data_IF_123790424417
#
_entry.id   IF_123790424417
#
_cell.length_a   1.000
_cell.length_b   1.000
_cell.length_c   1.000
_cell.angle_alpha   90.00
_cell.angle_beta   90.00
_cell.angle_gamma   90.00
#
_symmetry.space_group_name_H-M   'P 1'
#
loop_
_entity.id
_entity.type
_entity.pdbx_description
1 polymer ?
#
# COMPACT_ATOMS: atom_id res chain seq x y z
N UNK A 1 -22.03 -36.64 49.45
CA UNK A 1 -22.20 -36.60 48.36
C UNK A 1 -21.57 -35.07 47.90
N UNK A 2 -20.63 -35.11 47.55
CA UNK A 2 -20.02 -33.77 47.02
C UNK A 2 -20.23 -33.18 45.62
N UNK A 3 -21.62 -32.43 45.57
CA UNK A 3 -22.01 -31.47 44.36
C UNK A 3 -20.44 -30.57 43.50
N UNK A 4 -20.02 -31.40 42.75
CA UNK A 4 -19.24 -30.80 41.59
C UNK A 4 -20.12 -29.87 40.64
N UNK A 5 -19.47 -28.26 41.20
CA UNK A 5 -20.24 -27.33 39.95
C UNK A 5 -19.52 -27.12 39.20
N UNK A 6 -19.49 -27.64 37.96
CA UNK A 6 -19.20 -27.10 36.60
C UNK A 6 -19.44 -25.62 36.68
N UNK A 7 -17.97 -24.92 36.51
CA UNK A 7 -18.30 -22.97 35.92
C UNK A 7 -19.15 -22.90 35.26
N UNK A 8 -19.84 -22.15 34.74
CA UNK A 8 -20.56 -21.72 33.52
C UNK A 8 -19.63 -21.96 32.77
N UNK A 9 -20.07 -22.23 31.38
CA UNK A 9 -18.92 -21.43 30.18
C UNK A 9 -19.09 -20.31 30.16
N UNK A 10 -17.93 -19.86 29.55
CA UNK A 10 -17.88 -18.10 29.37
C UNK A 10 -18.76 -18.15 28.07
N UNK A 11 -19.33 -17.14 27.98
CA UNK A 11 -19.90 -17.19 26.86
C UNK A 11 -19.19 -16.31 25.46
N UNK A 12 -19.95 -17.27 24.41
CA UNK A 12 -18.75 -16.90 23.15
C UNK A 12 -18.63 -15.13 23.06
N UNK A 13 -18.01 -14.67 22.90
CA UNK A 13 -17.47 -13.45 22.34
C UNK A 13 -18.18 -12.87 21.42
N UNK A 14 -19.13 -11.96 21.38
CA UNK A 14 -19.57 -11.35 20.04
C UNK A 14 -18.75 -10.74 19.31
N UNK A 15 -18.84 -10.70 17.45
CA UNK A 15 -18.15 -10.43 16.81
C UNK A 15 -17.84 -8.57 16.99
N UNK A 16 -18.83 -7.84 17.77
CA UNK A 16 -18.46 -6.44 18.47
C UNK A 16 -17.72 -6.67 19.40
N UNK A 17 -17.37 -7.53 20.39
CA UNK A 17 -16.69 -7.82 21.52
C UNK A 17 -14.92 -7.91 20.60
N UNK A 18 -14.84 -8.73 19.80
CA UNK A 18 -13.45 -8.96 19.20
C UNK A 18 -12.87 -7.60 18.36
N UNK A 19 -13.93 -6.95 17.74
CA UNK A 19 -13.57 -5.46 17.24
C UNK A 19 -12.92 -4.69 18.49
N UNK A 20 -13.82 -4.68 19.41
CA UNK A 20 -13.51 -3.61 20.63
C UNK A 20 -12.31 -3.97 20.95
N UNK A 21 -12.20 -5.42 21.37
CA UNK A 21 -10.72 -5.53 21.89
C UNK A 21 -9.42 -5.10 21.06
N UNK A 22 -9.58 -5.57 19.39
CA UNK A 22 -8.29 -5.20 18.36
C UNK A 22 -8.48 -4.01 18.73
N UNK A 23 -9.22 -2.75 18.39
CA UNK A 23 -9.12 -1.42 18.24
C UNK A 23 -8.23 -0.97 18.97
N UNK A 24 -8.64 -1.43 20.85
CA UNK A 24 -7.73 -1.32 22.20
C UNK A 24 -6.48 -1.71 21.91
N UNK A 25 -6.27 -3.16 21.39
CA UNK A 25 -5.10 -3.25 21.24
C UNK A 25 -4.09 -2.41 20.13
N UNK A 26 -4.47 -2.21 19.38
CA UNK A 26 -3.98 -0.92 18.24
C UNK A 26 -3.79 -0.02 18.92
N UNK A 27 -4.91 0.36 19.21
CA UNK A 27 -4.39 1.87 20.29
C UNK A 27 -3.72 2.25 21.62
N UNK A 28 -3.71 1.21 22.20
CA UNK A 28 -2.91 0.90 23.66
C UNK A 28 -1.42 0.46 23.25
N UNK A 29 -1.10 -0.14 22.03
CA UNK A 29 0.30 -0.17 20.93
C UNK A 29 0.06 1.05 20.63
N UNK A 30 -0.36 1.96 19.74
CA UNK A 30 0.00 3.05 19.83
C UNK A 30 0.28 3.89 20.43
N UNK A 31 -0.42 3.99 21.70
CA UNK A 31 -0.24 5.09 23.10
C UNK A 31 1.14 4.95 23.51
N UNK A 32 1.50 2.98 23.78
CA UNK A 32 2.90 2.86 24.32
C UNK A 32 3.93 3.04 23.50
N UNK A 33 3.67 2.96 21.99
CA UNK A 33 4.96 3.63 20.92
C UNK A 33 5.16 5.06 21.44
N UNK A 34 3.95 6.00 21.50
CA UNK A 34 4.29 7.26 22.03
C UNK A 34 4.64 7.63 23.02
N UNK A 35 4.34 7.06 23.95
CA UNK A 35 4.79 7.50 25.35
C UNK A 35 6.37 6.89 25.27
N UNK A 36 6.65 5.69 25.05
CA UNK A 36 8.16 5.05 25.20
C UNK A 36 9.08 5.40 24.23
N UNK A 37 8.54 5.63 23.17
CA UNK A 37 9.17 6.72 21.84
C UNK A 37 9.07 7.85 20.88
N UNK A 38 8.56 8.79 21.96
CA UNK A 38 8.29 10.53 21.55
C UNK A 38 9.14 11.04 20.36
N UNK A 39 9.94 10.53 20.73
CA UNK A 39 11.28 11.41 19.34
C UNK A 39 11.42 10.91 18.46
N UNK A 40 11.09 9.62 18.35
CA UNK A 40 11.09 8.55 17.38
C UNK A 40 9.67 8.56 16.50
N UNK A 41 8.65 8.60 17.00
CA UNK A 41 7.06 8.78 16.48
C UNK A 41 7.23 9.87 15.73
N UNK A 42 7.73 11.49 16.52
CA UNK A 42 7.64 12.60 16.11
C UNK A 42 8.36 12.95 14.98
N UNK A 43 9.53 11.86 15.01
CA UNK A 43 10.78 12.03 14.11
C UNK A 43 9.69 11.78 12.34
N UNK A 44 9.18 10.27 12.61
CA UNK A 44 8.58 9.77 11.44
C UNK A 44 7.26 10.62 11.43
N UNK A 45 6.78 11.62 11.76
CA UNK A 45 5.62 12.13 11.48
C UNK A 45 6.13 13.37 10.76
N UNK A 46 6.92 14.10 10.99
CA UNK A 46 7.54 15.76 11.12
C UNK A 46 9.09 15.21 9.97
N UNK A 47 9.56 14.25 10.55
CA UNK A 47 11.23 14.05 9.87
C UNK A 47 10.90 13.91 8.21
N UNK A 48 10.26 13.45 7.70
CA UNK A 48 9.82 13.27 6.19
C UNK A 48 9.88 14.65 5.73
N UNK A 49 9.07 15.62 5.84
CA UNK A 49 8.72 17.04 5.59
C UNK A 49 10.00 17.73 5.72
N UNK A 50 10.30 17.89 7.20
CA UNK A 50 11.92 18.53 7.27
C UNK A 50 12.80 17.91 6.29
N UNK A 51 12.82 16.80 6.02
CA UNK A 51 13.98 16.62 5.29
C UNK A 51 13.42 17.01 3.69
N UNK A 52 12.23 16.91 3.49
CA UNK A 52 11.97 17.08 1.89
C UNK A 52 12.36 18.47 1.43
N UNK A 53 11.98 19.41 2.58
CA UNK A 53 12.34 21.52 2.68
C UNK A 53 13.56 21.17 2.60
N UNK A 54 14.57 20.53 3.55
CA UNK A 54 15.78 20.85 3.72
C UNK A 54 16.35 20.31 2.10
N UNK A 55 16.08 19.30 1.70
CA UNK A 55 16.77 18.80 0.34
C UNK A 55 16.40 19.70 -0.72
N UNK A 56 14.97 20.19 -0.77
CA UNK A 56 14.71 21.13 -2.30
C UNK A 56 15.39 22.32 -1.35
N UNK A 57 15.89 22.98 -0.38
CA UNK A 57 16.55 24.04 -0.17
C UNK A 57 17.96 23.58 -0.65
N UNK A 58 18.70 22.47 -0.22
CA UNK A 58 20.15 22.22 -0.48
C UNK A 58 20.08 21.97 -2.12
N UNK A 59 19.14 21.57 -3.17
CA UNK A 59 19.16 21.23 -4.41
C UNK A 59 19.08 22.62 -5.14
N UNK A 60 18.12 23.66 -4.43
CA UNK A 60 17.83 24.71 -4.85
C UNK A 60 19.15 25.61 -4.90
N UNK A 61 19.80 25.36 -3.94
CA UNK A 61 21.64 26.22 -3.44
C UNK A 61 22.61 26.15 -4.25
N UNK A 62 22.33 24.61 -4.91
CA UNK A 62 23.68 23.44 -5.86
C UNK A 62 22.86 23.43 -6.60
N UNK A 63 21.77 23.01 -7.14
CA UNK A 63 21.67 22.98 -8.44
C UNK A 63 21.01 24.14 -9.45
N UNK A 64 20.44 25.15 -9.10
CA UNK A 64 19.85 25.98 -9.92
C UNK A 64 18.73 25.74 -9.18
N UNK A 65 17.55 27.12 -9.35
CA UNK A 65 16.27 27.05 -9.17
C UNK A 65 15.60 26.64 -10.87
N UNK A 66 16.07 26.26 -12.00
CA UNK A 66 14.90 25.98 -13.07
C UNK A 66 14.97 23.81 -12.88
N UNK A 67 16.49 23.55 -12.26
CA UNK A 67 17.09 22.02 -11.96
C UNK A 67 15.57 21.92 -11.19
N UNK A 68 15.81 22.36 -10.06
CA UNK A 68 14.70 22.29 -8.80
C UNK A 68 12.89 22.37 -9.14
N UNK A 69 12.66 23.03 -10.06
CA UNK A 69 11.14 23.61 -10.47
C UNK A 69 11.19 22.12 -11.70
N UNK A 70 11.65 21.45 -12.23
CA UNK A 70 11.57 20.37 -12.97
C UNK A 70 11.06 18.95 -12.19
N UNK A 71 12.74 19.30 -11.27
CA UNK A 71 12.32 18.34 -9.71
C UNK A 71 10.87 18.14 -9.21
N UNK A 72 10.25 19.30 -8.83
CA UNK A 72 9.04 19.57 -8.28
C UNK A 72 7.80 19.31 -8.97
N UNK A 73 7.88 19.39 -10.32
CA UNK A 73 7.02 18.78 -11.22
C UNK A 73 7.01 17.74 -11.06
N UNK A 74 8.20 17.07 -12.01
CA UNK A 74 8.23 15.57 -12.12
C UNK A 74 7.82 14.83 -10.44
N UNK A 75 8.17 15.36 -9.36
CA UNK A 75 7.51 14.82 -8.31
C UNK A 75 6.06 14.77 -8.31
N UNK A 76 5.54 16.02 -8.09
CA UNK A 76 3.85 16.19 -8.57
C UNK A 76 3.23 14.78 -9.33
N UNK A 77 4.00 14.96 -10.54
CA UNK A 77 3.22 14.23 -11.51
C UNK A 77 3.50 12.76 -11.19
N UNK A 78 4.37 12.52 -10.63
CA UNK A 78 5.27 10.99 -9.96
C UNK A 78 3.80 10.74 -8.55
N UNK A 79 4.01 11.52 -7.78
CA UNK A 79 2.70 11.21 -6.16
C UNK A 79 1.63 11.40 -7.40
N UNK A 80 0.90 12.24 -8.13
CA UNK A 80 -0.76 12.44 -8.21
C UNK A 80 -1.02 11.21 -9.35
N UNK A 81 -0.18 11.21 -10.60
CA UNK A 81 -0.70 10.78 -11.44
C UNK A 81 -0.13 9.42 -12.00
N UNK A 82 1.26 9.64 -12.20
CA UNK A 82 1.96 8.38 -13.40
C UNK A 82 2.53 6.95 -11.77
N UNK A 83 2.83 7.99 -10.61
CA UNK A 83 3.56 6.81 -9.68
C UNK A 83 5.22 6.44 -10.56
N UNK A 84 5.50 5.24 -10.26
CA UNK A 84 7.26 5.07 -10.80
C UNK A 84 6.89 5.07 -12.33
N UNK A 85 5.70 4.99 -12.82
CA UNK A 85 5.89 5.28 -14.33
C UNK A 85 6.22 6.56 -14.92
N UNK A 86 6.27 7.56 -13.87
CA UNK A 86 7.44 8.39 -14.58
C UNK A 86 8.83 8.20 -15.17
N UNK A 87 9.76 7.02 -14.54
CA UNK A 87 10.90 6.70 -14.62
C UNK A 87 11.16 6.63 -16.03
N UNK A 88 10.25 5.87 -16.85
CA UNK A 88 10.38 5.65 -18.14
C UNK A 88 10.22 6.88 -19.06
N UNK A 89 9.47 8.32 -18.61
CA UNK A 89 8.72 9.25 -19.53
C UNK A 89 9.40 10.26 -19.35
N UNK A 90 11.04 10.76 -19.25
CA UNK A 90 11.39 11.61 -18.72
C UNK A 90 11.29 12.69 -20.12
N UNK A 91 11.36 12.20 -21.20
CA UNK A 91 11.18 12.84 -22.92
C UNK A 91 9.73 13.08 -22.71
N UNK A 92 9.22 13.08 -22.63
CA UNK A 92 7.63 13.45 -22.39
C UNK A 92 7.31 14.37 -21.71
N UNK A 93 7.51 15.68 -22.68
CA UNK A 93 7.32 16.89 -22.36
C UNK A 93 8.37 17.64 -21.67
N UNK A 94 8.38 19.48 -21.12
CA UNK A 94 9.46 19.98 -20.91
C UNK A 94 10.18 20.03 -19.59
N UNK A 95 9.10 18.96 -18.60
CA UNK A 95 9.07 18.99 -17.43
C UNK A 95 10.30 17.82 -16.90
N UNK A 96 10.56 16.81 -17.98
CA UNK A 96 11.73 15.99 -17.59
C UNK A 96 12.80 16.33 -18.40
N UNK A 97 12.82 17.66 -18.98
CA UNK A 97 14.10 17.80 -19.78
C UNK A 97 15.14 17.85 -19.63
N UNK A 98 15.31 18.24 -17.95
CA UNK A 98 16.90 18.47 -16.78
C UNK A 98 17.13 17.38 -16.37
N UNK A 99 16.13 16.63 -15.97
CA UNK A 99 16.09 15.22 -15.37
C UNK A 99 16.75 13.98 -16.13
N UNK A 100 17.43 13.24 -15.46
CA UNK A 100 17.83 12.29 -15.77
C UNK A 100 17.01 10.54 -15.35
N UNK A 101 16.94 9.78 -16.18
CA UNK A 101 16.06 8.32 -15.92
C UNK A 101 16.66 8.22 -14.29
N UNK A 102 17.90 8.38 -13.58
CA UNK A 102 18.58 7.99 -12.38
C UNK A 102 18.29 8.89 -11.17
N UNK A 103 18.08 10.63 -11.97
CA UNK A 103 17.36 11.50 -11.00
C UNK A 103 16.14 10.83 -10.16
N UNK A 104 15.31 10.50 -11.52
CA UNK A 104 13.61 10.56 -11.80
C UNK A 104 13.81 9.34 -10.64
N UNK A 105 14.45 7.90 -10.87
CA UNK A 105 14.99 7.17 -10.18
C UNK A 105 14.30 6.93 -8.28
N UNK A 106 15.92 8.01 -7.80
CA UNK A 106 15.87 8.70 -6.91
C UNK A 106 14.86 9.44 -6.35
N UNK A 107 14.23 10.52 -7.04
CA UNK A 107 13.14 11.09 -6.48
C UNK A 107 11.57 9.96 -6.29
N UNK A 108 11.66 9.31 -7.33
CA UNK A 108 10.50 8.17 -6.68
C UNK A 108 11.06 7.42 -5.33
N UNK A 109 11.64 6.84 -5.39
CA UNK A 109 12.24 5.78 -4.27
C UNK A 109 12.47 6.36 -2.64
N UNK A 110 12.19 8.11 -2.63
CA UNK A 110 12.52 9.03 -1.84
C UNK A 110 11.22 8.88 -1.56
N UNK A 111 10.14 9.44 -2.50
CA UNK A 111 8.75 9.40 -2.41
C UNK A 111 8.28 8.20 -1.66
N UNK A 112 8.44 6.90 -1.68
CA UNK A 112 8.18 6.23 -1.85
C UNK A 112 8.83 5.65 -0.28
N UNK A 113 9.78 6.24 0.26
CA UNK A 113 10.37 5.75 1.58
C UNK A 113 9.74 6.46 2.77
N UNK A 114 9.78 7.60 2.11
CA UNK A 114 9.16 8.74 2.75
C UNK A 114 7.46 8.79 3.42
N UNK A 115 6.76 8.34 2.41
CA UNK A 115 5.34 7.45 2.38
C UNK A 115 5.66 6.34 3.00
N UNK A 116 6.37 5.54 2.75
CA UNK A 116 6.58 4.13 3.96
C UNK A 116 7.03 4.21 5.35
N UNK A 117 7.47 5.27 5.81
CA UNK A 117 8.05 5.56 7.45
C UNK A 117 7.08 6.25 7.96
N UNK A 118 6.14 7.33 6.62
CA UNK A 118 5.10 8.17 7.70
C UNK A 118 4.07 7.09 7.64
N UNK A 119 3.05 5.94 6.67
CA UNK A 119 2.60 5.19 6.90
C UNK A 119 2.68 3.97 7.68
N UNK A 120 3.57 3.34 7.61
CA UNK A 120 4.06 2.01 8.82
C UNK A 120 3.89 2.26 10.33
N UNK A 121 4.28 3.85 10.24
CA UNK A 121 4.59 4.56 11.82
C UNK A 121 2.95 5.02 12.06
N UNK A 122 2.59 5.43 11.34
CA UNK A 122 0.91 6.09 11.59
C UNK A 122 -0.32 5.58 10.88
N UNK A 123 -0.22 4.90 10.09
CA UNK A 123 -1.28 3.57 9.55
C UNK A 123 -2.51 3.55 10.75
N UNK A 124 -2.24 3.25 11.37
CA UNK A 124 -3.26 3.35 13.23
C UNK A 124 -4.25 4.67 13.20
N UNK A 125 -3.79 5.63 12.58
CA UNK A 125 -4.88 6.79 12.55
C UNK A 125 -6.13 6.21 11.45
N UNK A 126 -5.92 5.33 10.14
CA UNK A 126 -6.87 4.95 8.82
C UNK A 126 -7.68 3.82 9.88
N UNK A 127 -7.34 3.08 10.80
CA UNK A 127 -8.21 2.36 11.62
C UNK A 127 -9.75 3.23 12.79
N UNK A 128 -9.31 4.43 12.96
CA UNK A 128 -10.14 5.13 13.25
C UNK A 128 -10.64 5.88 12.51
N UNK A 129 -11.17 5.76 11.45
CA UNK A 129 -12.32 6.20 10.07
C UNK A 129 -13.37 5.16 10.73
N UNK A 130 -14.57 5.77 10.28
CA UNK A 130 -15.95 5.43 10.68
C UNK A 130 -16.56 4.46 10.01
N UNK A 131 -15.53 4.85 8.56
CA UNK A 131 -16.47 3.74 7.46
C UNK A 131 -15.42 3.13 7.24
N UNK A 132 -14.13 2.69 7.27
CA UNK A 132 -12.83 2.02 6.97
C UNK A 132 -12.64 0.85 7.89
N UNK A 133 -12.48 2.02 9.07
CA UNK A 133 -12.07 0.65 9.90
C UNK A 133 -12.69 -0.62 10.26
N UNK A 134 -13.78 -0.94 10.23
CA UNK A 134 -14.36 -1.62 10.41
C UNK A 134 -14.35 -2.76 9.06
N UNK A 135 -13.93 -2.42 8.06
CA UNK A 135 -13.51 -3.85 7.00
C UNK A 135 -11.92 -3.88 7.09
N UNK A 136 -11.54 -3.02 7.26
CA UNK A 136 -9.81 -3.05 7.34
C UNK A 136 -9.65 -4.15 8.91
N UNK A 137 -10.75 -3.90 9.94
CA UNK A 137 -10.41 -4.80 11.23
C UNK A 137 -10.83 -6.49 10.64
N UNK A 138 -11.74 -6.92 10.00
CA UNK A 138 -12.01 -7.87 9.62
C UNK A 138 -11.21 -8.70 8.78
N UNK A 139 -10.79 -8.01 8.14
CA UNK A 139 -9.53 -8.26 7.25
C UNK A 139 -8.52 -8.92 8.12
N UNK A 140 -8.08 -8.16 9.07
CA UNK A 140 -7.14 -8.56 10.16
C UNK A 140 -7.77 -9.92 10.86
N UNK A 141 -8.36 -10.38 11.48
CA UNK A 141 -8.47 -11.10 12.16
C UNK A 141 -8.86 -12.57 11.55
N UNK A 142 -9.07 -12.49 10.22
CA UNK A 142 -9.17 -13.33 9.40
C UNK A 142 -7.57 -13.83 8.73
N UNK A 143 -7.12 -12.51 8.41
CA UNK A 143 -5.81 -12.73 8.34
C UNK A 143 -4.36 -13.53 9.10
N UNK A 144 -5.01 -12.86 10.34
CA UNK A 144 -4.23 -13.60 11.74
C UNK A 144 -4.36 -14.91 12.29
N UNK A 145 -5.94 -15.16 12.13
CA UNK A 145 -6.21 -16.74 12.50
C UNK A 145 -5.77 -17.57 11.52
N UNK A 146 -5.62 -17.45 9.73
CA UNK A 146 -5.04 -18.21 9.05
C UNK A 146 -3.57 -18.58 9.19
N UNK A 147 -2.72 -16.91 9.30
CA UNK A 147 -1.87 -16.98 9.36
C UNK A 147 -1.08 -17.61 11.21
N UNK A 148 -2.13 -17.43 11.96
CA UNK A 148 -1.64 -18.26 13.25
C UNK A 148 -1.41 -19.88 12.99
N UNK A 149 -2.32 -20.50 12.44
CA UNK A 149 -2.51 -22.42 11.87
C UNK A 149 -0.89 -22.03 10.86
N UNK A 150 -0.21 -21.34 10.34
CA UNK A 150 0.62 -21.96 9.40
C UNK A 150 2.18 -20.75 9.52
N UNK A 151 2.36 -21.12 10.47
CA UNK A 151 3.91 -19.98 11.09
C UNK A 151 4.69 -20.19 9.97
N UNK A 152 5.00 -20.63 8.62
CA UNK A 152 5.70 -20.53 7.39
C UNK A 152 5.74 -19.42 6.57
N UNK A 153 4.06 -19.51 6.54
CA UNK A 153 3.33 -18.36 5.90
C UNK A 153 3.59 -17.01 6.61
N UNK A 154 3.61 -16.64 8.00
CA UNK A 154 4.83 -14.80 8.35
C UNK A 154 6.20 -14.99 7.29
N UNK A 155 6.93 -15.67 7.16
CA UNK A 155 7.55 -14.89 6.10
C UNK A 155 7.64 -15.19 4.92
N UNK A 156 6.85 -15.81 4.05
CA UNK A 156 5.89 -15.61 3.11
C UNK A 156 5.28 -14.11 2.83
N UNK A 157 5.01 -13.90 4.15
CA UNK A 157 4.09 -12.67 4.10
C UNK A 157 4.70 -11.19 3.82
N UNK A 158 6.35 -11.23 4.52
CA UNK A 158 7.10 -10.61 3.87
C UNK A 158 7.63 -10.75 2.59
N UNK A 159 7.74 -11.48 1.87
CA UNK A 159 8.26 -11.23 0.27
C UNK A 159 7.29 -11.21 -0.29
N UNK A 160 5.82 -11.57 0.16
CA UNK A 160 4.84 -11.13 -1.01
C UNK A 160 4.32 -9.72 -0.68
N UNK A 161 4.67 -8.83 0.87
CA UNK A 161 4.59 -7.90 0.41
C UNK A 161 5.51 -6.68 -0.40
N UNK A 162 7.03 -7.66 -0.14
CA UNK A 162 8.18 -7.03 -0.86
C UNK A 162 7.35 -6.88 -2.73
N UNK A 163 7.01 -8.41 -2.92
CA UNK A 163 6.52 -8.29 -4.33
C UNK A 163 5.69 -7.70 -5.15
N UNK A 164 4.61 -7.49 -3.80
CA UNK A 164 3.27 -6.62 -4.09
C UNK A 164 3.71 -5.14 -4.65
N UNK A 165 4.44 -4.35 -2.86
CA UNK A 165 4.79 -3.44 -3.63
C UNK A 165 6.18 -2.96 -4.58
N UNK A 166 6.87 -4.20 -5.26
CA UNK A 166 7.64 -4.00 -6.16
C UNK A 166 6.92 -4.25 -7.49
N UNK A 167 5.55 -4.44 -7.83
CA UNK A 167 4.31 -4.94 -8.73
C UNK A 167 4.70 -3.19 -9.61
N UNK A 168 4.33 -2.76 -10.75
CA UNK A 168 4.34 -1.72 -11.06
C UNK A 168 3.17 -1.20 -10.93
N UNK A 169 2.13 -1.06 -10.10
CA UNK A 169 0.71 -0.88 -10.26
C UNK A 169 0.66 1.21 -10.01
N UNK A 170 -0.23 1.23 -10.96
CA UNK A 170 0.51 3.20 -11.34
C UNK A 170 -0.44 3.86 -9.89
N UNK A 171 -0.69 3.11 -8.51
CA UNK A 171 -1.17 3.89 -7.58
C UNK A 171 -0.28 3.04 -6.08
N UNK A 172 -0.02 3.95 -5.45
CA UNK A 172 0.93 3.89 -4.14
C UNK A 172 1.45 2.23 -3.61
N UNK A 173 2.14 1.42 -4.16
CA UNK A 173 2.58 0.88 -3.45
C UNK A 173 3.15 1.06 -2.57
N UNK A 174 3.39 1.99 -1.82
CA UNK A 174 4.21 2.31 -0.42
C UNK A 174 3.12 2.60 0.39
N UNK A 175 2.02 3.24 0.20
CA UNK A 175 0.63 3.35 0.78
C UNK A 175 -0.07 1.83 1.24
N UNK A 176 -0.60 1.08 0.07
CA UNK A 176 -0.95 0.12 0.12
C UNK A 176 -0.09 -1.11 0.21
N UNK A 177 1.10 -1.44 0.63
CA UNK A 177 2.21 -1.93 1.12
C UNK A 177 1.96 -1.90 2.71
N UNK A 178 2.50 -0.30 3.11
CA UNK A 178 2.29 0.29 4.63
C UNK A 178 1.03 -0.80 5.46
N UNK A 179 -0.51 -0.69 4.43
CA UNK A 179 -1.39 -1.12 5.54
C UNK A 179 -1.37 -2.48 5.09
N UNK A 180 -1.09 -2.86 4.25
CA UNK A 180 -0.99 -4.60 3.47
C UNK A 180 -0.34 -5.29 4.51
N UNK A 181 0.70 -4.64 4.72
CA UNK A 181 2.00 -5.24 5.95
C UNK A 181 1.44 -5.05 7.41
N UNK A 182 0.59 -4.52 7.68
CA UNK A 182 -0.21 -3.88 8.87
C UNK A 182 -1.25 -4.75 9.34
N UNK A 183 -2.01 -5.42 8.04
CA UNK A 183 -3.09 -6.14 8.01
C UNK A 183 -2.48 -7.81 8.42
N UNK A 184 -1.66 -7.76 7.94
CA UNK A 184 -1.19 -9.04 7.72
C UNK A 184 -0.15 -9.53 9.10
N UNK A 185 -0.11 -8.59 10.13
CA UNK A 185 0.32 -8.57 11.24
C UNK A 185 1.90 -8.44 11.16
N UNK A 186 2.51 -7.97 9.93
CA UNK A 186 3.83 -7.50 10.50
C UNK A 186 4.16 -6.32 11.30
N UNK A 187 5.17 -6.45 11.65
CA UNK A 187 5.70 -5.27 12.55
C UNK A 187 5.99 -3.71 11.95
N UNK A 188 6.04 -2.87 12.45
CA UNK A 188 6.44 -1.56 12.08
C UNK A 188 7.41 -1.30 10.74
N UNK A 189 8.72 -1.85 11.39
CA UNK A 189 9.93 -2.24 11.00
C UNK A 189 10.01 -3.27 9.92
N UNK A 190 9.25 -4.51 9.96
CA UNK A 190 9.22 -5.50 9.00
C UNK A 190 8.27 -4.82 7.47
N UNK A 191 7.11 -4.21 8.12
CA UNK A 191 6.47 -3.30 7.30
C UNK A 191 7.31 -2.59 6.39
N UNK A 192 7.61 -1.15 6.69
CA UNK A 192 8.43 -0.10 6.36
C UNK A 192 9.83 -1.07 5.28
N UNK A 193 10.92 -1.87 5.99
CA UNK A 193 11.90 -2.80 4.99
C UNK A 193 11.33 -3.31 3.87
N UNK A 194 9.75 -3.94 4.13
CA UNK A 194 9.47 -4.68 3.06
C UNK A 194 9.00 -3.51 1.96
N UNK A 195 8.18 -2.72 1.93
CA UNK A 195 7.87 -1.22 1.59
C UNK A 195 9.03 -0.68 0.75
N UNK A 196 10.25 -0.40 1.75
CA UNK A 196 11.55 0.09 0.95
C UNK A 196 12.24 -1.20 -0.23
N UNK A 197 12.10 -1.74 0.34
CA UNK A 197 12.68 -3.43 -0.76
C UNK A 197 11.93 -3.48 -2.14
N UNK A 198 10.39 -3.46 -1.80
CA UNK A 198 9.78 -3.53 -2.82
C UNK A 198 10.06 -2.28 -3.89
N UNK A 199 9.64 -1.00 -2.77
CA UNK A 199 9.99 0.31 -3.98
C UNK A 199 11.13 0.55 -4.82
N UNK A 200 12.41 -0.23 -3.99
CA UNK A 200 13.69 0.13 -5.01
C UNK A 200 13.48 -1.30 -6.04
N UNK A 201 13.10 -2.25 -5.95
CA UNK A 201 12.97 -3.36 -6.56
C UNK A 201 12.18 -2.72 -7.82
N UNK A 202 10.90 -2.33 -7.40
CA UNK A 202 10.35 -2.06 -8.72
C UNK A 202 10.52 -0.39 -9.41
N UNK A 203 11.14 0.46 -8.87
CA UNK A 203 11.69 1.54 -9.61
C UNK A 203 12.96 0.89 -9.94
N UNK A 204 13.63 -0.07 -9.52
CA UNK A 204 14.54 -0.43 -10.74
C UNK A 204 14.38 -1.22 -11.60
N UNK A 205 13.32 -1.91 -11.43
CA UNK A 205 12.77 -2.57 -12.71
C UNK A 205 12.36 -1.56 -14.19
N UNK A 206 11.88 -0.47 -13.36
CA UNK A 206 11.49 0.47 -14.56
C UNK A 206 12.00 1.13 -14.86
N UNK A 207 13.87 1.90 -14.22
CA UNK A 207 14.69 2.11 -14.59
C UNK A 207 15.27 1.47 -15.62
N UNK A 208 15.60 0.08 -15.31
CA UNK A 208 16.49 -1.12 -16.14
C UNK A 208 15.26 -1.03 -17.76
N UNK A 209 14.02 -1.08 -17.11
CA UNK A 209 13.22 -1.85 -18.32
C UNK A 209 13.11 -0.38 -19.44
N UNK A 210 13.32 1.01 -18.82
CA UNK A 210 13.52 2.18 -19.48
C UNK A 210 14.83 2.29 -20.68
N UNK A 211 15.99 2.01 -19.83
CA UNK A 211 17.08 1.57 -20.35
C UNK A 211 17.12 0.29 -21.75
N UNK A 212 16.80 -1.02 -21.65
CA UNK A 212 16.19 -1.83 -22.01
C UNK A 212 15.45 -1.13 -23.70
N UNK A 213 14.53 -0.79 -23.62
CA UNK A 213 13.71 -0.39 -24.22
C UNK A 213 14.53 0.89 -25.33
N UNK A 214 14.70 1.97 -24.53
CA UNK A 214 16.08 2.36 -25.49
C UNK A 214 16.73 1.70 -26.53
N UNK A 215 17.57 0.62 -25.57
CA UNK A 215 18.49 0.02 -26.53
C UNK A 215 17.97 -0.37 -27.77
N UNK A 216 16.76 -1.03 -27.68
CA UNK A 216 15.82 -1.46 -28.87
C UNK A 216 15.11 -0.95 -30.05
N UNK A 217 14.11 0.30 -29.64
CA UNK A 217 13.87 0.96 -30.16
C UNK A 217 14.54 2.62 -30.17
N UNK A 218 14.90 2.96 -31.89
CA UNK A 218 15.31 4.34 -31.67
C UNK A 218 13.99 5.21 -31.01
N UNK A 219 14.34 6.13 -30.17
CA UNK A 219 13.77 7.00 -29.39
C UNK A 219 13.10 8.17 -30.31
N UNK A 220 13.53 8.46 -31.39
CA UNK A 220 13.29 9.60 -32.73
C UNK A 220 11.70 9.14 -32.97
N UNK A 221 11.26 8.11 -33.06
CA UNK A 221 10.46 7.72 -33.72
C UNK A 221 9.12 7.79 -33.08
N UNK A 222 8.21 9.21 -32.94
CA UNK A 222 6.99 9.47 -32.18
C UNK A 222 6.17 8.32 -32.07
N UNK A 223 6.08 7.38 -33.04
CA UNK A 223 5.37 6.27 -32.29
C UNK A 223 5.56 5.18 -31.46
N UNK A 224 6.91 5.57 -31.22
CA UNK A 224 7.80 4.53 -30.21
C UNK A 224 7.07 5.33 -28.48
N UNK A 225 7.57 6.94 -28.56
CA UNK A 225 7.12 7.13 -27.60
C UNK A 225 5.98 7.22 -27.10
N UNK A 226 4.96 7.58 -27.91
CA UNK A 226 3.68 7.56 -28.05
C UNK A 226 2.83 6.23 -27.88
N UNK A 227 3.51 5.09 -28.83
CA UNK A 227 2.76 3.53 -28.78
C UNK A 227 3.69 2.83 -26.95
N UNK A 228 4.58 3.52 -26.14
CA UNK A 228 4.95 3.02 -25.25
C UNK A 228 3.91 3.51 -24.01
N UNK A 229 3.22 4.82 -24.14
CA UNK A 229 2.30 5.37 -23.31
C UNK A 229 1.05 4.48 -23.43
N UNK A 230 1.03 4.93 -24.95
CA UNK A 230 -0.62 4.19 -25.12
C UNK A 230 -0.39 1.97 -24.93
N UNK A 231 0.47 1.36 -24.65
CA UNK A 231 0.39 0.40 -24.48
C UNK A 231 0.56 -0.09 -22.72
N UNK A 232 1.03 1.17 -22.38
CA UNK A 232 0.95 1.23 -20.97
C UNK A 232 -0.33 1.74 -20.30
N UNK A 233 -1.54 2.16 -21.19
CA UNK A 233 -2.91 2.36 -20.80
C UNK A 233 -3.67 1.41 -21.34
N UNK A 234 -3.15 1.00 -22.04
CA UNK A 234 -4.28 -0.41 -22.62
C UNK A 234 -3.49 -1.59 -21.76
N UNK A 235 -2.50 -2.06 -21.28
CA UNK A 235 -2.25 -2.97 -20.50
C UNK A 235 -3.08 -2.20 -19.35
N UNK A 236 -2.89 -1.37 -18.60
CA UNK A 236 -3.69 -1.06 -17.23
C UNK A 236 -5.09 -0.84 -17.26
N UNK A 237 -5.62 -0.97 -18.84
CA UNK A 237 -7.29 -1.02 -19.12
C UNK A 237 -7.43 -2.51 -19.31
N UNK A 238 -6.65 -3.20 -19.83
CA UNK A 238 -7.19 -4.32 -19.87
C UNK A 238 -7.35 -5.45 -18.62
N UNK A 239 -6.24 -4.84 -17.64
CA UNK A 239 -5.88 -5.16 -16.36
C UNK A 239 -7.23 -5.06 -15.41
N UNK A 240 -7.85 -3.53 -16.06
CA UNK A 240 -8.99 -2.82 -15.17
C UNK A 240 -10.15 -3.98 -15.16
N UNK A 241 -10.47 -4.43 -17.14
CA UNK A 241 -11.57 -4.60 -17.54
C UNK A 241 -11.54 -6.04 -16.80
N UNK A 242 -10.32 -7.15 -17.14
CA UNK A 242 -10.35 -8.33 -16.40
C UNK A 242 -10.69 -8.46 -14.73
N UNK A 243 -9.98 -7.65 -14.60
CA UNK A 243 -10.30 -7.37 -12.50
C UNK A 243 -12.06 -7.06 -12.76
N UNK A 244 -12.92 -6.48 -13.55
CA UNK A 244 -13.91 -5.97 -13.43
C UNK A 244 -14.72 -7.22 -13.29
N UNK A 245 -14.32 -7.83 -14.38
CA UNK A 245 -14.99 -9.36 -15.09
C UNK A 245 -15.36 -10.26 -14.04
N UNK A 246 -13.65 -10.52 -13.52
CA UNK A 246 -13.74 -11.78 -11.97
C UNK A 246 -14.27 -11.25 -10.59
N UNK A 247 -14.94 -9.56 -10.16
CA UNK A 247 -15.60 -9.10 -9.50
C UNK A 247 -16.83 -9.41 -10.05
N UNK A 248 -17.35 -9.24 -11.01
CA UNK A 248 -18.82 -9.42 -11.38
C UNK A 248 -18.96 -11.07 -11.18
N UNK A 249 -18.26 -11.79 -11.63
CA UNK A 249 -18.61 -13.65 -10.94
C UNK A 249 -18.47 -14.04 -10.30
N UNK A 250 -17.35 -13.17 -9.25
CA UNK A 250 -17.54 -13.52 -7.90
C UNK A 250 -19.06 -13.51 -6.98
N UNK A 251 -19.13 -12.17 -7.65
CA UNK A 251 -21.00 -11.21 -6.90
C UNK A 251 -21.51 -12.18 -7.33
N UNK A 252 -21.79 -12.41 -8.48
CA UNK A 252 -23.10 -13.89 -8.87
C UNK A 252 -22.51 -15.18 -8.48
N UNK A 253 -21.56 -15.41 -8.10
CA UNK A 253 -21.66 -17.18 -7.69
C UNK A 253 -21.80 -17.12 -5.92
N UNK A 254 -21.58 -16.13 -5.40
CA UNK A 254 -22.47 -15.43 -3.96
C UNK A 254 -23.69 -15.27 -3.66
N UNK A 255 -24.19 -14.44 -4.84
CA UNK A 255 -25.93 -14.22 -4.81
C UNK A 255 -26.31 -15.61 -5.18
N UNK A 256 -25.29 -16.84 -6.20
CA UNK A 256 -26.22 -17.73 -6.57
C UNK A 256 -25.60 -18.44 -5.20
N UNK A 257 -25.28 -18.94 -4.30
CA UNK A 257 -25.10 -19.56 -2.93
C UNK A 257 -25.99 -19.28 -2.26
N UNK A 258 -26.69 -18.08 -1.74
CA UNK A 258 -27.30 -17.71 -0.81
C UNK A 258 -29.07 -17.75 -1.24
N UNK A 259 -29.56 -19.01 -1.99
CA UNK A 259 -30.98 -19.61 -1.75
C UNK A 259 -30.96 -20.75 -0.70
N UNK A 260 -31.16 -20.76 0.08
CA UNK A 260 -31.91 -21.81 1.11
C UNK A 260 -31.85 -21.57 2.96
N UNK A 261 -32.27 -20.75 3.20
CA UNK A 261 -32.23 -20.49 4.75
C UNK A 261 -33.08 -19.64 5.44
N UNK A 262 -34.47 -19.11 4.96
CA UNK A 262 -35.22 -18.79 5.61
C UNK A 262 -36.57 -19.83 5.17
N UNK A 263 -36.75 -21.06 5.76
CA UNK A 263 -38.20 -21.72 5.88
C UNK A 263 -39.55 -20.42 6.28
N UNK A 264 -40.23 -20.79 5.33
CA UNK A 264 -41.20 -20.04 5.67
C UNK A 264 -41.89 -19.98 7.12
N UNK A 265 -41.94 -18.69 7.44
CA UNK A 265 -42.53 -18.68 9.08
C UNK A 265 -44.31 -19.50 9.11
N UNK A 266 -44.11 -20.42 9.57
CA UNK A 266 -45.32 -21.14 9.79
C UNK A 266 -46.86 -20.30 10.04
N UNK A 267 -47.73 -19.99 9.17
CA UNK A 267 -48.82 -19.60 10.18
C UNK A 267 -48.72 -20.31 11.11
N UNK A 268 -48.91 -19.72 12.15
CA UNK A 268 -49.69 -19.87 13.88
C UNK A 268 -51.00 -19.62 13.74
N UNK A 269 -52.17 -20.52 13.10
CA UNK A 269 -53.14 -20.62 13.45
C UNK A 269 -53.57 -21.32 15.04
N UNK A 270 -53.50 -20.05 15.74
CA UNK A 270 -54.77 -20.02 16.66
C UNK A 270 -55.58 -18.85 16.57
#
# INVERSE_FOLDING_TARGET
>A
MTNSRTPPAAPAATVSDQRVLLLRHYQEFEQNFLKNHFALWLGTLIGPWLVTFLLIGVIWGVCGPEYTRSLLIAGTISFTVAGRFVIPLEDIGDWGKLLTPEQVFWLVTYQDVAVALFMAFHVGFLFKLPKIGPKIAELIVDGEMILSLQPWMKQLTFWGLVAFVAFPLSSTGSVGGAIFGRLLGLSRWATFCGSVLGAVIGNAAMLYGSKVVKSYLPADNFFVRWGGLVVILLIVALLERRYSAMKRQFLQDRAAAEPLSLPPQGESSQ
#
